data_IF_232591580664
#
_entry.id   IF_232591580664
#
_cell.length_a   1.000
_cell.length_b   1.000
_cell.length_c   1.000
_cell.angle_alpha   90.00
_cell.angle_beta   90.00
_cell.angle_gamma   90.00
#
_symmetry.space_group_name_H-M   'P 1'
#
loop_
_entity.id
_entity.type
_entity.pdbx_description
1 polymer ?
#
# COMPACT_ATOMS: atom_id res chain seq x y z
N UNK A 1 13.45 12.57 -20.80
CA UNK A 1 13.49 13.28 -19.05
C UNK A 1 12.32 12.02 -18.42
N UNK A 2 12.68 10.49 -18.18
CA UNK A 2 11.86 9.82 -18.07
C UNK A 2 10.69 9.75 -16.44
N UNK A 3 9.48 10.02 -16.43
CA UNK A 3 8.88 9.74 -15.29
C UNK A 3 9.67 8.85 -13.87
N UNK A 4 9.72 10.35 -12.84
CA UNK A 4 9.94 9.89 -11.23
C UNK A 4 8.22 9.12 -10.99
N UNK A 5 8.39 7.55 -11.75
CA UNK A 5 7.13 7.14 -11.29
C UNK A 5 6.72 7.17 -9.78
N UNK A 6 5.59 7.59 -9.22
CA UNK A 6 5.00 6.85 -7.98
C UNK A 6 4.87 6.54 -7.77
N UNK A 7 5.64 5.47 -7.75
CA UNK A 7 5.80 3.91 -7.03
C UNK A 7 5.26 3.68 -5.48
N UNK A 8 4.25 3.91 -5.05
CA UNK A 8 3.56 3.28 -3.58
C UNK A 8 4.76 2.64 -3.22
N UNK A 9 5.89 2.87 -2.87
CA UNK A 9 6.82 1.88 -1.93
C UNK A 9 6.82 2.13 -0.55
N UNK A 10 5.72 1.81 -0.21
CA UNK A 10 5.61 1.53 1.31
C UNK A 10 5.63 0.43 2.29
N UNK A 11 6.86 -0.11 2.40
CA UNK A 11 6.95 -1.26 3.56
C UNK A 11 8.02 -0.56 4.97
N UNK A 12 6.85 -0.66 5.47
CA UNK A 12 7.83 -0.28 6.92
C UNK A 12 7.75 -1.04 7.64
N UNK A 13 8.26 -2.59 7.73
CA UNK A 13 8.82 -3.97 8.77
C UNK A 13 9.55 -3.32 10.21
N UNK A 14 8.73 -3.49 11.45
CA UNK A 14 8.87 -3.14 12.16
C UNK A 14 10.41 -4.55 12.95
N UNK A 15 11.44 -4.60 12.18
CA UNK A 15 12.45 -5.74 12.71
C UNK A 15 13.55 -5.22 13.45
N UNK A 16 13.95 -6.04 14.19
CA UNK A 16 15.36 -5.96 14.71
C UNK A 16 16.62 -6.53 14.03
N UNK A 17 16.88 -5.92 12.25
CA UNK A 17 17.64 -6.17 12.05
C UNK A 17 17.86 -7.13 10.73
N UNK A 18 18.00 -7.45 9.79
CA UNK A 18 17.96 -6.51 8.68
C UNK A 18 17.76 -6.82 7.25
N UNK A 19 17.82 -5.50 6.01
CA UNK A 19 18.43 -6.06 4.68
C UNK A 19 18.90 -4.66 4.99
N UNK A 20 20.45 -4.87 4.89
CA UNK A 20 21.28 -3.58 5.51
C UNK A 20 21.22 -2.49 6.44
N UNK A 21 21.70 -3.19 7.30
CA UNK A 21 22.25 -2.48 8.58
C UNK A 21 22.13 -1.04 9.48
N UNK A 22 20.83 -0.80 9.38
CA UNK A 22 19.97 0.49 10.32
C UNK A 22 18.62 0.05 10.44
N UNK A 23 18.41 -0.24 11.71
CA UNK A 23 17.13 -0.49 12.63
C UNK A 23 16.76 0.91 12.58
N UNK A 24 15.65 0.86 12.21
CA UNK A 24 14.38 2.19 12.49
C UNK A 24 14.07 2.98 13.41
N UNK A 25 14.19 2.13 14.25
CA UNK A 25 13.66 2.35 15.75
C UNK A 25 15.06 2.05 16.70
N UNK A 26 15.25 2.55 17.35
CA UNK A 26 16.45 2.79 18.63
C UNK A 26 16.10 1.21 19.54
N UNK A 27 16.73 1.16 19.86
CA UNK A 27 16.04 -0.51 20.82
C UNK A 27 15.07 0.12 21.63
N UNK A 28 14.18 -0.99 21.74
CA UNK A 28 13.13 -0.62 22.92
C UNK A 28 13.47 -1.26 24.35
N UNK A 29 13.76 -0.42 24.95
CA UNK A 29 14.37 -0.81 26.30
C UNK A 29 13.00 -1.00 26.67
N UNK A 30 12.43 -1.90 26.92
CA UNK A 30 11.00 -2.74 27.56
C UNK A 30 10.16 -1.74 28.37
N UNK A 31 10.78 -0.50 28.97
CA UNK A 31 10.41 0.69 29.89
C UNK A 31 10.14 2.04 28.84
N UNK A 32 10.48 1.87 27.88
CA UNK A 32 9.65 3.20 27.29
C UNK A 32 8.87 3.63 26.41
N UNK A 33 7.15 3.73 27.10
CA UNK A 33 6.16 4.26 26.26
C UNK A 33 6.65 5.02 25.03
N UNK A 34 6.22 4.25 23.77
CA UNK A 34 5.88 5.18 22.77
C UNK A 34 4.78 5.19 22.27
N UNK A 35 4.75 6.55 22.09
CA UNK A 35 3.69 6.75 20.83
C UNK A 35 3.47 6.21 19.57
N UNK A 36 2.09 6.22 19.00
CA UNK A 36 2.43 6.62 17.14
C UNK A 36 3.17 7.39 17.50
N UNK A 37 2.89 9.04 17.63
CA UNK A 37 3.17 9.99 17.13
C UNK A 37 4.57 10.38 17.33
N UNK A 38 4.93 9.57 18.11
CA UNK A 38 6.65 9.77 17.83
C UNK A 38 7.25 9.35 17.19
N UNK A 39 6.85 8.34 16.04
CA UNK A 39 7.29 7.78 15.09
C UNK A 39 6.98 8.79 13.72
N UNK A 40 5.89 9.60 13.67
CA UNK A 40 5.92 10.76 12.68
C UNK A 40 7.16 11.33 11.90
N UNK A 41 8.14 11.88 12.95
CA UNK A 41 9.61 12.65 12.21
C UNK A 41 10.07 11.80 11.96
N UNK A 42 10.37 10.25 12.07
CA UNK A 42 11.22 8.86 11.56
C UNK A 42 10.67 8.78 10.05
N UNK A 43 9.56 8.74 10.02
CA UNK A 43 8.66 8.66 8.71
C UNK A 43 8.64 9.54 7.77
N UNK A 44 8.92 10.97 8.39
CA UNK A 44 8.62 12.00 7.82
C UNK A 44 9.90 12.07 7.08
N UNK A 45 11.39 12.14 7.85
CA UNK A 45 12.74 11.59 7.10
C UNK A 45 12.92 11.30 6.51
N UNK A 46 12.67 9.80 6.39
CA UNK A 46 12.80 8.69 5.58
C UNK A 46 12.34 9.25 4.17
N UNK A 47 11.03 9.81 4.28
CA UNK A 47 10.16 9.74 3.21
C UNK A 47 10.65 11.40 2.51
N UNK A 48 11.70 12.48 3.23
CA UNK A 48 12.30 13.50 2.74
C UNK A 48 10.59 14.39 2.49
N UNK A 49 9.98 14.12 3.62
CA UNK A 49 9.15 15.11 4.25
C UNK A 49 9.17 15.98 5.11
N UNK A 50 8.60 17.35 5.33
CA UNK A 50 8.76 18.51 6.35
C UNK A 50 9.01 17.81 7.71
N UNK A 51 9.93 17.57 8.21
CA UNK A 51 8.99 17.64 9.55
C UNK A 51 7.97 17.55 10.32
N UNK A 52 7.12 16.87 11.28
CA UNK A 52 6.04 16.66 11.39
C UNK A 52 4.85 17.07 10.70
N UNK A 53 5.24 16.69 9.17
CA UNK A 53 4.26 16.57 7.84
C UNK A 53 2.72 15.75 8.56
N UNK A 54 1.62 16.00 8.26
CA UNK A 54 0.44 15.39 8.93
C UNK A 54 0.36 14.08 8.05
N UNK A 55 0.60 12.90 8.83
CA UNK A 55 0.33 11.44 8.25
C UNK A 55 -0.77 10.61 9.02
N UNK A 56 -1.74 10.23 8.08
CA UNK A 56 -2.51 9.07 8.33
C UNK A 56 -1.73 8.01 8.42
N UNK A 57 -1.63 7.07 9.27
CA UNK A 57 -0.35 5.79 10.15
C UNK A 57 -1.88 4.57 10.30
N UNK A 58 -1.31 3.45 9.83
CA UNK A 58 -2.19 2.09 9.73
C UNK A 58 -0.90 1.32 10.12
N UNK A 59 -1.85 0.08 10.46
CA UNK A 59 -1.26 -1.18 10.68
C UNK A 59 -1.35 -2.78 9.14
N UNK A 60 -0.95 -3.19 8.43
CA UNK A 60 -0.88 -4.03 7.77
C UNK A 60 -1.04 -5.11 8.67
N UNK A 61 -2.11 -5.69 9.04
CA UNK A 61 -2.29 -7.28 9.85
C UNK A 61 -2.40 -8.16 9.00
N UNK A 62 -3.77 -7.60 7.67
CA UNK A 62 -3.50 -9.34 6.78
C UNK A 62 -3.84 -8.02 5.68
N UNK A 63 -4.15 -8.66 4.21
CA UNK A 63 -4.47 -8.09 3.41
C UNK A 63 -6.04 -7.60 3.11
N UNK A 64 -7.00 -7.97 4.15
CA UNK A 64 -8.43 -7.27 3.76
C UNK A 64 -7.84 -6.42 5.93
N UNK A 65 -7.36 -6.06 6.50
CA UNK A 65 -7.24 -5.56 8.16
C UNK A 65 -6.01 -4.79 7.99
N UNK A 66 -6.71 -3.63 7.51
CA UNK A 66 -5.99 -2.58 7.72
C UNK A 66 -6.58 -1.47 8.69
N UNK A 67 -5.52 -1.50 9.66
CA UNK A 67 -6.20 -0.84 10.80
C UNK A 67 -5.46 0.39 10.95
N UNK A 68 -6.40 1.77 11.06
CA UNK A 68 -5.80 3.15 11.46
C UNK A 68 -5.12 2.64 12.48
N UNK A 69 -4.13 3.49 12.77
CA UNK A 69 -3.45 3.81 14.02
C UNK A 69 -4.21 4.98 14.84
N UNK A 70 -4.54 5.00 16.63
CA UNK A 70 -4.81 6.15 16.65
C UNK A 70 -3.09 6.91 17.59
N UNK A 71 -2.66 8.10 17.01
CA UNK A 71 -1.79 8.88 17.08
C UNK A 71 -1.05 8.75 18.73
N UNK A 72 -2.35 9.18 19.48
CA UNK A 72 -2.40 9.15 21.10
C UNK A 72 -2.14 7.63 21.47
N UNK A 73 -2.45 6.59 21.01
CA UNK A 73 -1.63 4.92 21.99
C UNK A 73 -0.59 5.13 22.02
N UNK A 74 -0.24 4.05 22.48
CA UNK A 74 1.21 3.77 22.50
C UNK A 74 1.28 2.59 21.96
N UNK A 75 2.06 1.72 21.38
CA UNK A 75 2.68 1.01 20.52
C UNK A 75 2.28 -0.32 21.27
N UNK A 76 2.52 -0.23 22.66
CA UNK A 76 1.40 -1.34 23.41
C UNK A 76 0.18 -1.48 23.33
N UNK A 77 -0.80 -0.05 23.36
CA UNK A 77 -2.21 -0.05 23.53
C UNK A 77 -2.60 -0.12 22.04
N UNK A 78 -1.73 -0.62 21.08
CA UNK A 78 -2.31 -0.43 19.82
C UNK A 78 -2.16 -1.59 18.96
N UNK A 79 -1.59 -2.85 20.40
CA UNK A 79 -0.89 -4.21 20.35
C UNK A 79 0.34 -4.83 18.88
N UNK A 80 0.87 -3.44 18.68
CA UNK A 80 2.04 -3.21 17.86
C UNK A 80 2.95 -3.64 18.26
N UNK A 81 3.91 -4.94 17.44
CA UNK A 81 4.94 -5.82 18.18
C UNK A 81 5.91 -5.46 16.84
N UNK A 82 7.05 -6.31 16.90
CA UNK A 82 7.84 -6.72 16.25
C UNK A 82 7.89 -7.33 15.20
N UNK A 83 7.23 -7.10 13.88
CA UNK A 83 7.38 -7.66 12.75
C UNK A 83 6.07 -6.89 12.07
N UNK A 84 6.01 -6.07 12.62
CA UNK A 84 4.32 -5.73 12.63
C UNK A 84 4.83 -4.45 11.02
N UNK A 85 3.73 -4.29 10.27
CA UNK A 85 3.85 -3.54 9.03
C UNK A 85 3.43 -2.71 9.47
N UNK A 86 3.92 -1.05 9.45
CA UNK A 86 2.84 0.06 9.22
C UNK A 86 3.09 0.79 7.71
N UNK A 87 2.15 0.95 7.89
CA UNK A 87 1.64 1.80 6.42
C UNK A 87 1.55 3.48 6.70
N UNK A 88 1.88 4.44 5.99
CA UNK A 88 1.64 5.80 6.20
C UNK A 88 1.42 6.61 4.56
N UNK A 89 1.13 7.68 4.52
CA UNK A 89 0.15 8.65 4.17
C UNK A 89 0.37 9.82 4.36
N UNK A 90 0.69 11.13 4.21
CA UNK A 90 0.56 12.57 4.18
C UNK A 90 -1.24 12.65 4.30
N UNK A 91 -1.37 13.14 4.74
CA UNK A 91 -2.69 13.85 4.75
C UNK A 91 -2.96 14.82 3.10
N UNK A 92 -3.96 14.18 2.34
CA UNK A 92 -4.20 14.90 1.46
C UNK A 92 -5.53 16.17 1.82
N UNK A 93 -5.12 17.45 1.67
CA UNK A 93 -5.83 18.75 1.63
C UNK A 93 -7.19 18.57 0.46
N UNK A 94 -8.60 18.45 0.75
CA UNK A 94 -9.76 18.78 -0.16
C UNK A 94 -9.54 18.87 -1.29
N UNK A 95 -8.38 20.19 -1.57
CA UNK A 95 -8.39 21.59 -2.48
C UNK A 95 -7.12 20.26 -3.58
N UNK A 96 -6.14 19.07 -3.17
CA UNK A 96 -5.74 18.29 -3.94
C UNK A 96 -6.30 17.51 -4.43
N UNK A 97 -7.46 16.48 -3.31
CA UNK A 97 -8.26 15.70 -4.01
C UNK A 97 -8.96 16.27 -4.65
N UNK A 98 -9.42 17.50 -4.97
CA UNK A 98 -10.68 18.09 -5.83
C UNK A 98 -9.75 18.40 -7.28
N UNK A 99 -8.78 18.36 -7.46
CA UNK A 99 -7.89 19.57 -9.05
C UNK A 99 -7.12 18.15 -9.24
N UNK A 100 -7.35 17.22 -8.58
CA UNK A 100 -6.54 15.95 -9.15
C UNK A 100 -7.21 15.46 -10.36
N UNK A 101 -6.68 15.96 -11.59
CA UNK A 101 -6.81 15.17 -12.99
C UNK A 101 -7.27 13.52 -12.42
N UNK A 102 -8.62 13.43 -13.38
CA UNK A 102 -9.07 12.10 -13.29
C UNK A 102 -8.22 11.09 -13.92
N UNK A 103 -7.70 11.27 -14.31
CA UNK A 103 -6.61 10.14 -15.38
C UNK A 103 -5.32 10.14 -14.41
N UNK A 104 -5.05 10.79 -13.37
CA UNK A 104 -3.53 10.17 -12.53
C UNK A 104 -3.98 9.76 -10.84
N UNK A 105 -5.11 10.08 -10.53
CA UNK A 105 -5.38 10.27 -9.18
C UNK A 105 -6.33 8.72 -8.95
N UNK A 106 -6.11 7.68 -8.70
CA UNK A 106 -7.10 6.56 -8.56
C UNK A 106 -6.99 5.88 -6.96
N UNK A 107 -5.94 5.92 -5.95
CA UNK A 107 -5.79 5.69 -4.44
C UNK A 107 -5.37 6.81 -3.71
N UNK A 108 -6.16 7.20 -3.08
CA UNK A 108 -6.20 8.09 -1.47
C UNK A 108 -6.29 7.09 -0.38
N UNK A 109 -6.78 6.22 -0.23
CA UNK A 109 -7.11 5.84 0.56
C UNK A 109 -6.05 4.11 0.94
N UNK A 110 -5.54 3.62 2.17
CA UNK A 110 -4.79 2.95 2.02
C UNK A 110 -5.17 1.43 1.93
N UNK A 111 -6.88 1.69 2.86
CA UNK A 111 -7.89 0.19 3.37
C UNK A 111 -7.64 0.26 1.69
N UNK A 112 -8.64 1.08 0.84
CA UNK A 112 -9.09 0.92 -0.15
C UNK A 112 -7.71 0.30 -1.70
N UNK A 113 -6.46 1.03 -1.62
CA UNK A 113 -5.27 0.49 -1.87
C UNK A 113 -5.49 -1.27 -1.72
N UNK A 114 -5.20 -1.65 -0.59
CA UNK A 114 -5.00 -3.00 -0.51
C UNK A 114 -6.41 -4.17 -0.46
N UNK A 115 -7.79 -3.41 -0.28
CA UNK A 115 -8.77 -4.17 -1.25
C UNK A 115 -8.70 -3.98 -2.74
N UNK A 116 -8.62 -3.26 -3.30
CA UNK A 116 -7.54 -2.80 -5.23
C UNK A 116 -7.05 -4.43 -5.09
N UNK A 117 -5.57 -3.85 -4.07
CA UNK A 117 -4.88 -5.42 -4.86
C UNK A 117 -4.95 -6.67 -4.48
N UNK A 118 -6.07 -7.03 -2.90
CA UNK A 118 -6.46 -8.38 -2.98
C UNK A 118 -7.84 -8.83 -4.48
N UNK A 119 -8.58 -7.75 -4.77
CA UNK A 119 -9.30 -8.38 -5.95
C UNK A 119 -8.77 -8.05 -7.16
N UNK A 120 -7.12 -8.06 -7.13
CA UNK A 120 -6.31 -8.26 -8.54
C UNK A 120 -6.09 -9.61 -8.73
N UNK A 121 -6.29 -10.09 -9.90
CA UNK A 121 -6.03 -11.62 -9.92
C UNK A 121 -5.18 -11.76 -11.38
N UNK A 122 -4.45 -12.48 -11.78
CA UNK A 122 -4.04 -12.91 -13.04
C UNK A 122 -4.27 -14.07 -13.59
N UNK A 123 -4.33 -14.45 -14.64
CA UNK A 123 -5.81 -15.28 -15.23
C UNK A 123 -4.79 -15.92 -16.36
N UNK A 124 -4.41 -16.99 -16.83
CA UNK A 124 -3.37 -17.52 -17.66
C UNK A 124 -4.60 -18.04 -18.83
N UNK A 125 -5.07 -17.24 -19.62
CA UNK A 125 -5.78 -18.25 -20.88
C UNK A 125 -5.26 -18.71 -21.93
N UNK A 126 -5.48 -19.52 -21.99
CA UNK A 126 -5.61 -20.85 -22.99
C UNK A 126 -6.19 -21.70 -23.84
N UNK A 127 -5.88 -21.76 -25.72
CA UNK A 127 -6.17 -21.94 -26.38
C UNK A 127 -7.16 -23.77 -26.23
N UNK A 128 -8.30 -24.12 -25.61
CA UNK A 128 -8.94 -25.53 -25.78
C UNK A 128 -8.46 -26.58 -26.83
N UNK A 129 -8.18 -26.10 -28.13
CA UNK A 129 -7.99 -26.82 -29.12
C UNK A 129 -6.79 -26.60 -29.90
N UNK A 130 -6.20 -27.56 -30.17
CA UNK A 130 -5.13 -27.31 -31.24
C UNK A 130 -5.41 -27.31 -32.48
N UNK A 131 -5.87 -26.25 -33.30
CA UNK A 131 -6.19 -25.46 -34.61
C UNK A 131 -4.89 -25.24 -35.42
N UNK A 132 -4.72 -25.89 -36.40
CA UNK A 132 -3.87 -25.71 -37.29
C UNK A 132 -2.71 -24.20 -37.46
N UNK A 133 -3.56 -23.51 -37.05
CA UNK A 133 -2.61 -21.97 -36.11
C UNK A 133 -3.09 -21.42 -34.72
N UNK A 134 -2.07 -22.23 -33.82
CA UNK A 134 -2.82 -21.97 -32.46
C UNK A 134 -2.57 -20.56 -31.85
N UNK A 135 -3.76 -20.14 -31.23
CA UNK A 135 -3.86 -18.79 -31.06
C UNK A 135 -2.97 -18.69 -29.63
N UNK A 136 -2.30 -17.49 -29.07
CA UNK A 136 -1.06 -17.67 -28.31
C UNK A 136 -1.66 -17.64 -27.24
N UNK A 137 -1.15 -18.34 -26.12
CA UNK A 137 -1.41 -18.31 -24.42
C UNK A 137 -1.18 -17.35 -24.29
N UNK A 138 -1.66 -16.34 -23.22
CA UNK A 138 -1.59 -15.18 -22.31
C UNK A 138 -1.79 -14.99 -21.38
N UNK A 139 -1.73 -13.62 -20.59
CA UNK A 139 -2.43 -13.73 -19.32
C UNK A 139 -2.76 -12.31 -19.35
N UNK A 140 -4.24 -12.35 -18.51
CA UNK A 140 -4.69 -10.73 -17.73
C UNK A 140 -4.44 -10.36 -16.67
N UNK A 141 -4.19 -9.60 -15.98
CA UNK A 141 -4.72 -9.02 -14.93
C UNK A 141 -5.98 -8.93 -14.95
N UNK A 142 -6.70 -9.24 -14.17
CA UNK A 142 -8.29 -8.99 -13.94
C UNK A 142 -8.90 -8.92 -12.40
N UNK A 143 -9.71 -8.24 -11.92
CA UNK A 143 -10.11 -7.79 -10.60
C UNK A 143 -11.72 -9.13 -10.92
N UNK A 144 -11.63 -9.59 -9.24
CA UNK A 144 -12.14 -10.67 -9.31
C UNK A 144 -13.63 -10.06 -9.04
N UNK A 145 -14.20 -9.20 -8.54
CA UNK A 145 -15.19 -8.45 -9.17
C UNK A 145 -16.35 -8.51 -10.57
N UNK A 146 -15.17 -8.77 -11.59
CA UNK A 146 -15.25 -8.73 -12.55
C UNK A 146 -16.59 -9.44 -13.11
N UNK A 147 -17.65 -9.21 -13.98
CA UNK A 147 -18.88 -9.82 -14.24
C UNK A 147 -18.33 -10.77 -15.96
N UNK A 148 -18.81 -11.64 -16.44
CA UNK A 148 -18.57 -12.06 -18.01
C UNK A 148 -18.19 -11.09 -18.82
N UNK A 149 -19.58 -9.92 -18.80
CA UNK A 149 -20.10 -8.61 -19.52
C UNK A 149 -18.36 -8.07 -19.48
N UNK A 150 -18.21 -7.62 -18.23
CA UNK A 150 -16.71 -6.58 -17.68
C UNK A 150 -15.68 -7.38 -18.60
N UNK A 151 -15.64 -8.55 -18.41
CA UNK A 151 -14.49 -9.40 -19.51
C UNK A 151 -14.45 -9.04 -20.76
N UNK A 152 -15.61 -9.27 -21.48
CA UNK A 152 -15.91 -8.94 -22.81
C UNK A 152 -15.84 -7.52 -23.60
N UNK A 153 -16.06 -6.41 -22.42
CA UNK A 153 -16.29 -4.91 -23.37
C UNK A 153 -14.43 -4.77 -23.18
N UNK A 154 -13.50 -4.96 -22.58
CA UNK A 154 -12.24 -5.15 -23.03
C UNK A 154 -11.62 -3.45 -22.42
N UNK A 155 -12.52 -2.97 -21.58
CA UNK A 155 -12.03 -1.76 -20.93
C UNK A 155 -11.49 -2.12 -19.46
N UNK A 156 -10.15 -3.07 -19.64
CA UNK A 156 -9.19 -2.67 -18.20
C UNK A 156 -8.81 -2.06 -18.21
N UNK A 157 -9.25 -1.27 -16.92
CA UNK A 157 -9.04 0.22 -16.80
C UNK A 157 -7.32 -0.74 -16.06
N UNK A 158 -6.24 -0.30 -16.53
CA UNK A 158 -5.00 -0.29 -15.75
C UNK A 158 -5.00 0.19 -14.82
N UNK A 159 -4.95 -0.20 -13.23
CA UNK A 159 -4.59 -0.45 -11.85
C UNK A 159 -3.18 0.21 -11.82
#
# INVERSE_FOLDING_TARGET
MASKQNELKLFLEVAYRPINDKSWFPPIEKEILIYVRDIIPILCKKKEYPPYTPLKIYEEIKPKMIEKLDPNLTFQQSEIDYGDIICFRKVLTDKIIFYAPTTEVRIHDIPVFYELLYMRIVIQFRPKYKYPDPKPEFELVLNKLYTYNDCLVGEFHHL
#
